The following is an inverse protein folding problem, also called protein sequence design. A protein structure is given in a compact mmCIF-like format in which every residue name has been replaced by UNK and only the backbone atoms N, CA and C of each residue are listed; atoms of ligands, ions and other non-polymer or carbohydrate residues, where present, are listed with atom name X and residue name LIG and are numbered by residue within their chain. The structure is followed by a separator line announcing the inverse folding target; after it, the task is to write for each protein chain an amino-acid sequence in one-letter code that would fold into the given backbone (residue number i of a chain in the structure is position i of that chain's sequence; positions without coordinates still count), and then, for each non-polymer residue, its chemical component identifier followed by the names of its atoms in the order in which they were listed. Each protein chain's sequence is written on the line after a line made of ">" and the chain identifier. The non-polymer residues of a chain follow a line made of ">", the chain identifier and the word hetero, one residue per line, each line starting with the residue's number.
data_IF_684150401540
#
_entry.id   IF_684150401540
#
_cell.length_a   1.000
_cell.length_b   1.000
_cell.length_c   1.000
_cell.angle_alpha   90.00
_cell.angle_beta   90.00
_cell.angle_gamma   90.00
#
_symmetry.space_group_name_H-M   'P 1'
#
loop_
_entity.id
_entity.type
_entity.pdbx_description
1 polymer ?
#
# COMPACT_ATOMS: atom_id res chain seq x y z
N UNK A 1 -5.46 -10.74 -19.39
CA UNK A 1 -6.34 -9.82 -19.83
C UNK A 1 -5.54 -8.18 -18.81
N UNK A 2 -6.41 -7.26 -19.19
CA UNK A 2 -5.66 -5.99 -18.40
C UNK A 2 -6.76 -6.18 -16.93
N UNK A 3 -6.05 -5.73 -16.32
CA UNK A 3 -6.51 -5.36 -14.88
C UNK A 3 -7.97 -4.68 -14.36
N UNK A 4 -7.96 -3.72 -15.15
CA UNK A 4 -9.70 -3.09 -15.44
C UNK A 4 -10.52 -4.36 -16.24
N UNK A 5 -10.31 -4.50 -17.28
CA UNK A 5 -11.16 -5.96 -17.12
C UNK A 5 -11.49 -6.94 -16.34
N UNK A 6 -10.48 -7.16 -15.35
CA UNK A 6 -10.78 -8.28 -14.41
C UNK A 6 -11.64 -7.67 -13.24
N UNK A 7 -11.27 -6.01 -13.29
CA UNK A 7 -12.90 -5.75 -12.48
C UNK A 7 -13.66 -5.73 -12.75
N UNK A 8 -14.23 -5.82 -14.08
CA UNK A 8 -15.53 -5.73 -14.84
C UNK A 8 -16.05 -7.09 -14.46
N UNK A 9 -15.38 -8.12 -14.76
CA UNK A 9 -15.79 -9.28 -14.72
C UNK A 9 -15.70 -9.65 -13.37
N UNK A 10 -15.57 -8.82 -12.38
CA UNK A 10 -15.77 -9.68 -10.85
C UNK A 10 -16.66 -8.65 -10.66
N UNK A 11 -17.66 -7.50 -11.58
CA UNK A 11 -18.87 -7.19 -11.63
C UNK A 11 -18.57 -5.94 -10.49
N UNK A 12 -17.61 -5.02 -10.80
CA UNK A 12 -16.96 -3.74 -10.20
C UNK A 12 -17.81 -3.20 -10.54
N UNK A 13 -18.82 -1.86 -9.53
CA UNK A 13 -19.29 -0.43 -10.29
C UNK A 13 -18.50 0.09 -11.18
N UNK A 14 -19.29 0.16 -12.31
CA UNK A 14 -18.23 0.77 -13.86
C UNK A 14 -18.29 2.52 -12.92
N UNK A 15 -19.04 3.10 -11.97
CA UNK A 15 -18.54 3.95 -11.51
C UNK A 15 -17.51 4.05 -11.34
N UNK A 16 -17.18 3.12 -10.24
CA UNK A 16 -15.13 3.45 -9.85
C UNK A 16 -14.49 3.13 -10.81
N UNK A 17 -14.71 2.07 -11.73
CA UNK A 17 -13.51 1.74 -13.00
C UNK A 17 -13.43 3.20 -13.71
N UNK A 18 -14.81 4.13 -14.10
CA UNK A 18 -14.50 5.41 -14.42
C UNK A 18 -13.80 6.59 -13.61
N UNK A 19 -13.45 6.33 -12.26
CA UNK A 19 -12.92 7.07 -11.16
C UNK A 19 -11.31 6.73 -11.17
N UNK A 20 -10.95 5.16 -11.46
CA UNK A 20 -9.92 4.81 -11.40
C UNK A 20 -9.50 5.15 -12.99
N UNK A 21 -9.58 5.26 -14.12
CA UNK A 21 -9.68 5.60 -15.32
C UNK A 21 -9.28 7.48 -15.50
N UNK A 22 -9.92 8.47 -14.20
CA UNK A 22 -9.68 9.93 -14.35
C UNK A 22 -8.49 9.66 -13.61
N UNK A 23 -8.41 8.98 -12.34
CA UNK A 23 -7.13 9.28 -11.13
C UNK A 23 -5.91 8.67 -11.94
N UNK A 24 -5.66 7.83 -12.98
CA UNK A 24 -4.44 7.26 -13.80
C UNK A 24 -4.28 8.62 -15.15
N UNK A 25 -5.36 9.06 -15.02
CA UNK A 25 -4.99 9.86 -16.35
C UNK A 25 -4.71 11.45 -15.68
N UNK A 26 -5.52 11.62 -14.39
CA UNK A 26 -4.71 12.84 -13.88
C UNK A 26 -3.46 12.92 -13.30
N UNK A 27 -2.57 11.80 -12.60
CA UNK A 27 -1.68 11.07 -11.87
C UNK A 27 -0.76 10.32 -12.82
N UNK A 28 -0.47 10.50 -13.92
CA UNK A 28 0.42 10.03 -14.74
C UNK A 28 2.24 10.04 -14.27
N UNK A 29 2.52 8.61 -14.71
CA UNK A 29 3.68 8.08 -13.55
C UNK A 29 5.07 8.15 -14.78
N UNK A 30 6.24 9.36 -14.17
CA UNK A 30 7.60 9.44 -14.97
C UNK A 30 7.76 8.30 -15.74
N UNK A 31 8.27 8.48 -16.88
CA UNK A 31 8.63 7.10 -17.60
C UNK A 31 9.83 6.52 -16.90
N UNK A 32 11.07 6.61 -15.81
CA UNK A 32 11.83 6.34 -15.24
C UNK A 32 11.34 5.21 -13.95
N UNK A 33 9.86 5.85 -13.75
CA UNK A 33 8.89 5.21 -12.69
C UNK A 33 8.43 3.79 -12.90
N UNK A 34 8.21 4.03 -14.28
CA UNK A 34 6.99 2.73 -15.01
C UNK A 34 7.11 1.46 -14.60
N UNK A 35 8.87 0.84 -14.33
CA UNK A 35 8.77 -0.17 -14.09
C UNK A 35 8.44 -0.30 -12.48
N UNK A 36 8.40 0.48 -11.98
CA UNK A 36 7.60 0.34 -10.42
C UNK A 36 6.65 0.10 -10.53
N UNK A 37 5.58 0.37 -11.21
CA UNK A 37 4.44 -0.16 -11.42
C UNK A 37 4.22 -1.83 -11.32
N UNK A 38 3.66 -2.21 -10.46
CA UNK A 38 3.72 -3.93 -9.98
C UNK A 38 2.88 -4.65 -10.78
N UNK A 39 3.19 -5.61 -11.65
CA UNK A 39 2.06 -6.27 -13.03
C UNK A 39 2.19 -7.62 -11.53
N UNK A 40 1.15 -7.88 -11.07
CA UNK A 40 0.35 -9.21 -9.80
C UNK A 40 0.62 -10.13 -11.07
N UNK A 41 1.01 -11.23 -10.35
CA UNK A 41 1.19 -12.39 -11.10
C UNK A 41 -0.70 -13.16 -10.86
N UNK A 42 -1.38 -12.60 -9.99
CA UNK A 42 -2.79 -13.44 -9.87
C UNK A 42 -3.37 -12.21 -9.83
N UNK A 43 -5.13 -12.30 -9.80
CA UNK A 43 -5.94 -11.15 -9.41
C UNK A 43 -6.66 -11.35 -8.44
N UNK A 44 -6.71 -10.84 -7.10
CA UNK A 44 -7.61 -10.86 -6.07
C UNK A 44 -8.80 -11.04 -6.39
N UNK A 45 -9.38 -12.01 -5.91
CA UNK A 45 -11.30 -12.58 -5.89
C UNK A 45 -11.54 -11.77 -4.75
N UNK A 46 -12.40 -10.69 -4.72
CA UNK A 46 -13.64 -10.71 -3.78
C UNK A 46 -14.13 -9.00 -3.97
N UNK A 47 -15.42 -9.23 -4.60
CA UNK A 47 -15.77 -7.83 -4.81
C UNK A 47 -16.06 -6.82 -4.15
N UNK A 48 -16.60 -7.09 -3.02
CA UNK A 48 -16.77 -5.75 -1.79
C UNK A 48 -15.68 -5.98 -1.18
N UNK A 49 -14.30 -6.31 -0.57
CA UNK A 49 -13.91 -5.71 -0.48
C UNK A 49 -12.79 -4.64 -1.68
N UNK A 50 -12.72 -5.27 -2.62
CA UNK A 50 -11.54 -4.34 -3.80
C UNK A 50 -12.92 -3.40 -3.71
N UNK A 51 -14.31 -2.84 -3.75
CA UNK A 51 -15.23 -1.98 -3.84
C UNK A 51 -14.86 -1.21 -2.43
N UNK A 52 -14.35 -1.54 -1.21
CA UNK A 52 -14.22 -0.80 0.01
C UNK A 52 -12.68 -0.41 0.00
N UNK A 53 -11.64 -0.74 -0.62
CA UNK A 53 -10.28 -0.63 -0.60
C UNK A 53 -10.08 0.88 -1.86
N UNK A 54 -11.15 0.49 -3.43
CA UNK A 54 -10.94 1.11 -4.10
C UNK A 54 -11.55 2.91 -3.59
N UNK A 55 -12.70 2.36 -3.27
CA UNK A 55 -13.46 3.48 -2.52
C UNK A 55 -12.51 4.35 -1.89
N UNK A 56 -12.33 3.48 -0.74
CA UNK A 56 -10.88 4.33 0.25
C UNK A 56 -9.97 5.11 -0.52
N UNK A 57 -9.16 4.27 -0.95
CA UNK A 57 -8.31 4.91 -2.30
C UNK A 57 -8.31 6.37 -2.99
N UNK A 58 -9.42 6.42 -3.55
CA UNK A 58 -10.04 7.11 -4.17
C UNK A 58 -10.52 8.48 -3.05
N UNK A 59 -11.35 8.59 -1.97
CA UNK A 59 -11.28 9.76 -0.71
C UNK A 59 -10.51 9.98 -0.07
N UNK A 60 -9.34 9.63 -0.77
CA UNK A 60 -7.65 9.99 -0.04
C UNK A 60 -7.36 9.45 1.53
N UNK A 61 -8.02 7.88 1.63
CA UNK A 61 -7.75 7.35 2.61
C UNK A 61 -6.43 6.65 2.85
N UNK A 62 -5.28 6.38 3.77
CA UNK A 62 -4.96 5.44 3.72
C UNK A 62 -5.17 3.85 4.14
N UNK A 63 -5.09 2.67 3.57
CA UNK A 63 -5.98 1.16 3.97
C UNK A 63 -4.54 0.40 5.04
N UNK A 64 -5.92 -0.19 5.59
CA UNK A 64 -5.08 -1.35 6.34
C UNK A 64 -5.52 -2.37 6.65
N UNK A 65 -5.07 -3.43 5.30
CA UNK A 65 -5.44 -4.74 5.37
C UNK A 65 -5.50 -5.85 6.87
N UNK A 66 -6.50 -6.07 7.19
CA UNK A 66 -6.71 -6.46 8.53
C UNK A 66 -6.83 -8.05 8.83
N UNK A 67 -6.19 -9.16 8.93
CA UNK A 67 -7.08 -10.66 8.79
C UNK A 67 -5.77 -12.07 9.18
N UNK A 68 -6.17 -12.91 8.80
CA UNK A 68 -5.51 -14.02 9.00
C UNK A 68 -4.35 -14.45 8.17
N UNK A 69 -3.81 -14.89 8.15
CA UNK A 69 -2.48 -15.67 7.16
C UNK A 69 -3.01 -16.14 5.81
N UNK A 70 -2.71 -16.20 4.92
CA UNK A 70 -2.68 -16.46 3.70
C UNK A 70 -4.19 -16.22 3.17
N UNK A 71 -4.91 -15.05 3.32
CA UNK A 71 -5.89 -14.47 2.71
C UNK A 71 -6.11 -13.51 1.45
N UNK A 72 -4.67 -13.25 1.07
CA UNK A 72 -4.53 -12.16 -0.30
C UNK A 72 -3.71 -10.86 -0.10
N UNK A 73 -3.64 -10.66 1.61
CA UNK A 73 -3.63 -9.30 1.54
C UNK A 73 -2.25 -8.29 0.75
N UNK A 74 -1.24 -9.30 0.39
CA UNK A 74 0.15 -8.42 -0.08
C UNK A 74 -0.70 -8.80 -1.06
N UNK A 75 -1.01 -9.79 -2.10
CA UNK A 75 -1.25 -9.58 -3.74
C UNK A 75 -2.65 -8.56 -3.77
N UNK A 76 -3.64 -8.51 -2.86
CA UNK A 76 -4.55 -7.04 -2.95
C UNK A 76 -3.54 -6.20 -2.95
N UNK A 77 -2.81 -5.56 -1.85
CA UNK A 77 -1.84 -4.73 -2.11
C UNK A 77 -1.26 -4.32 -3.48
N UNK A 78 -0.73 -5.51 -3.87
CA UNK A 78 0.05 -5.09 -5.40
C UNK A 78 -1.19 -4.78 -6.81
N UNK A 79 -2.32 -5.16 -6.27
CA UNK A 79 -3.24 -5.27 -7.22
C UNK A 79 -3.72 -4.15 -6.84
N UNK A 80 -3.85 -3.78 -6.05
CA UNK A 80 -4.30 -1.82 -6.04
C UNK A 80 -3.45 -1.06 -6.70
N UNK A 81 -2.11 -1.36 -6.36
CA UNK A 81 -1.11 -0.40 -7.06
C UNK A 81 -1.39 -0.51 -8.58
N UNK A 82 -1.65 -1.88 -8.98
CA UNK A 82 -1.62 -1.72 -10.50
C UNK A 82 -2.95 -1.06 -11.08
N UNK A 83 -4.03 -1.40 -10.43
CA UNK A 83 -5.49 -0.96 -10.38
C UNK A 83 -5.42 0.53 -10.60
N UNK A 84 -4.40 1.13 -9.83
CA UNK A 84 -4.72 2.90 -9.78
C UNK A 84 -3.02 3.18 -11.04
N UNK A 85 -2.45 1.90 -11.40
CA UNK A 85 -1.04 2.38 -12.62
C UNK A 85 -0.18 3.34 -11.57
N UNK A 86 0.14 2.74 -10.24
CA UNK A 86 0.73 3.79 -9.56
C UNK A 86 2.50 2.82 -9.06
N UNK A 87 3.47 3.50 -9.04
CA UNK A 87 4.79 2.92 -8.74
C UNK A 87 4.58 2.58 -7.19
N UNK A 88 4.78 1.69 -7.05
CA UNK A 88 5.50 1.06 -5.59
C UNK A 88 6.40 0.94 -4.96
N UNK A 89 6.53 0.67 -3.54
CA UNK A 89 7.61 1.02 -2.35
C UNK A 89 7.68 0.05 -1.16
N UNK A 90 7.61 -1.17 -1.30
CA UNK A 90 7.44 -2.05 0.16
C UNK A 90 8.54 -1.52 0.88
N UNK A 91 7.73 -1.63 1.99
CA UNK A 91 8.98 -1.62 3.28
C UNK A 91 8.35 -3.11 4.22
N UNK A 92 9.08 -4.13 4.52
CA UNK A 92 9.35 -5.14 5.42
C UNK A 92 8.95 -4.35 6.80
N UNK A 93 8.26 -4.18 7.98
CA UNK A 93 8.18 -4.39 8.89
C UNK A 93 8.84 -5.41 9.68
N UNK A 94 9.90 -5.21 10.83
CA UNK A 94 10.43 -6.25 11.58
C UNK A 94 10.62 -5.25 13.10
N UNK A 95 11.35 -6.29 14.44
CA UNK A 95 11.18 -5.83 15.58
C UNK A 95 13.05 -4.64 15.15
N UNK A 96 13.87 -4.56 14.11
CA UNK A 96 14.41 -3.88 13.79
C UNK A 96 14.35 -2.64 13.06
N UNK A 97 13.40 -2.44 12.81
CA UNK A 97 12.80 -1.60 12.03
C UNK A 97 12.96 -0.30 12.15
N UNK A 98 13.83 0.76 12.01
CA UNK A 98 14.31 2.23 12.63
C UNK A 98 13.55 3.33 11.61
N UNK A 99 13.16 4.67 11.80
CA UNK A 99 13.13 5.56 11.09
C UNK A 99 13.82 6.35 9.90
N UNK A 100 15.44 5.76 10.30
CA UNK A 100 16.04 6.06 9.30
C UNK A 100 16.10 5.41 7.66
N UNK A 101 15.55 3.99 7.91
CA UNK A 101 15.15 2.94 6.66
C UNK A 101 13.78 3.42 6.10
N UNK A 102 13.20 4.27 6.53
CA UNK A 102 11.80 4.69 6.55
C UNK A 102 11.74 5.74 5.59
N UNK A 103 12.50 6.94 6.49
CA UNK A 103 12.59 8.27 5.85
C UNK A 103 13.82 8.78 5.10
N UNK A 104 15.15 8.15 5.58
CA UNK A 104 16.12 8.42 4.76
C UNK A 104 17.32 8.35 5.88
N UNK A 105 18.42 8.92 5.31
CA UNK A 105 19.42 8.91 6.75
C UNK A 105 20.81 9.79 5.83
N UNK A 106 21.44 10.52 6.73
CA UNK A 106 23.01 11.26 5.94
C UNK A 106 23.91 10.28 5.70
N UNK A 107 24.50 10.61 3.99
CA UNK A 107 25.46 9.80 3.64
C UNK A 107 26.49 11.18 3.33
N UNK A 108 27.58 10.67 3.72
CA UNK A 108 28.99 10.99 2.94
C UNK A 108 28.98 11.14 1.85
N UNK A 109 28.68 11.90 0.66
CA UNK A 109 29.34 11.50 -0.64
C UNK A 109 29.81 12.48 -1.17
N UNK A 110 31.05 12.28 -2.44
CA UNK A 110 31.33 13.66 -2.99
C UNK A 110 32.18 14.87 -2.17
N UNK A 111 32.40 14.39 -1.19
CA UNK A 111 32.64 15.82 0.44
C UNK A 111 31.63 16.41 1.03
N UNK A 112 30.52 15.89 0.40
CA UNK A 112 29.00 16.31 1.03
C UNK A 112 27.92 16.11 1.93
N UNK A 113 27.66 16.30 2.70
CA UNK A 113 26.42 15.21 3.72
C UNK A 113 25.10 15.37 2.83
N UNK A 114 24.69 14.35 2.03
CA UNK A 114 23.65 13.93 1.37
C UNK A 114 22.39 13.20 1.94
N UNK A 115 21.07 13.58 1.63
CA UNK A 115 19.92 12.35 2.44
C UNK A 115 20.11 11.34 1.39
N UNK A 116 20.65 10.22 2.11
CA UNK A 116 19.81 9.34 1.05
C UNK A 116 18.86 8.66 1.50
N UNK A 117 17.65 8.72 0.81
CA UNK A 117 16.05 8.70 0.93
C UNK A 117 15.75 7.40 1.24
N UNK A 118 14.86 7.34 1.89
CA UNK A 118 14.67 6.19 2.59
C UNK A 118 12.68 5.84 1.25
N UNK A 119 12.68 4.65 2.00
CA UNK A 119 11.26 4.19 1.02
C UNK A 119 9.90 4.99 0.91
N UNK A 120 9.87 5.60 2.25
CA UNK A 120 8.20 5.95 2.34
C UNK A 120 8.94 7.48 1.87
N UNK A 121 9.92 8.73 1.87
CA UNK A 121 10.30 9.20 1.48
C UNK A 121 9.85 9.46 -0.67
N UNK A 122 10.53 8.71 -0.87
CA UNK A 122 10.54 7.76 -1.98
C UNK A 122 9.03 7.79 -2.86
N UNK A 123 8.11 7.12 -1.99
CA UNK A 123 6.83 6.91 -2.34
C UNK A 123 5.97 8.61 -2.42
N UNK A 124 6.31 9.27 -1.39
CA UNK A 124 5.56 10.40 -1.06
C UNK A 124 5.93 11.11 -2.38
N UNK A 125 7.07 11.72 -2.93
CA UNK A 125 7.08 12.63 -3.37
C UNK A 125 7.22 12.54 -4.99
N UNK A 126 7.28 11.01 -5.22
CA UNK A 126 6.86 10.43 -6.49
C UNK A 126 4.98 10.02 -6.86
N UNK A 127 4.17 10.07 -5.97
CA UNK A 127 2.92 9.90 -5.85
C UNK A 127 2.58 8.27 -5.99
N UNK A 128 3.76 7.39 -5.13
CA UNK A 128 3.65 6.11 -5.22
C UNK A 128 2.31 5.69 -4.17
N UNK A 129 2.41 4.23 -4.50
CA UNK A 129 2.06 3.47 -3.31
C UNK A 129 2.84 2.86 -2.24
N UNK A 130 2.82 3.08 -0.88
CA UNK A 130 4.46 2.67 -0.31
C UNK A 130 3.05 1.38 0.63
N UNK A 131 3.78 0.13 0.48
CA UNK A 131 3.38 -0.64 1.35
C UNK A 131 3.78 -1.18 2.09
N UNK A 132 3.35 -1.43 3.72
CA UNK A 132 3.93 -1.42 4.92
C UNK A 132 3.55 -3.24 5.12
N UNK A 133 4.20 -4.11 4.80
CA UNK A 133 4.00 -5.39 5.27
C UNK A 133 4.40 -5.86 6.59
N UNK A 134 3.48 -6.41 7.23
CA UNK A 134 3.46 -6.47 8.82
C UNK A 134 3.69 -5.26 9.46
N UNK A 135 2.89 -4.33 9.33
CA UNK A 135 3.41 -3.24 10.13
C UNK A 135 3.28 -3.44 11.69
N UNK A 136 2.59 -4.17 12.21
CA UNK A 136 2.56 -4.67 13.42
C UNK A 136 3.68 -5.52 14.32
N UNK A 137 4.57 -5.47 13.21
CA UNK A 137 6.56 -6.03 13.88
C UNK A 137 7.04 -5.29 14.10
N UNK A 138 6.97 -3.66 13.84
CA UNK A 138 7.71 -2.94 13.98
C UNK A 138 7.32 -2.17 15.94
N UNK A 139 8.55 -1.53 15.57
CA UNK A 139 8.51 -0.76 17.13
C UNK A 139 7.93 0.46 16.73
N UNK A 140 7.16 1.03 17.87
CA UNK A 140 6.38 2.28 18.29
C UNK A 140 6.96 3.47 17.91
N UNK A 141 8.25 3.35 18.25
CA UNK A 141 9.06 4.43 18.32
C UNK A 141 9.51 5.07 16.37
N UNK A 142 9.78 3.78 15.50
CA UNK A 142 9.80 3.32 14.21
C UNK A 142 8.55 4.07 13.79
N UNK A 143 7.80 4.31 14.32
CA UNK A 143 5.92 3.70 13.44
C UNK A 143 5.84 5.51 13.29
N UNK A 144 6.27 6.13 14.86
CA UNK A 144 6.00 7.70 15.27
C UNK A 144 6.33 8.78 13.86
N UNK A 145 7.35 8.39 13.30
CA UNK A 145 7.66 9.35 12.02
C UNK A 145 6.65 9.45 10.62
N UNK A 146 5.46 7.97 11.06
CA UNK A 146 4.56 8.25 9.07
C UNK A 146 3.82 8.61 10.26
N UNK A 147 3.09 9.25 11.34
CA UNK A 147 1.65 9.90 11.96
C UNK A 147 1.58 10.92 11.41
N UNK A 148 3.06 12.07 10.65
CA UNK A 148 2.22 13.45 9.81
C UNK A 148 2.43 12.75 8.16
N UNK A 149 2.62 11.92 7.40
CA UNK A 149 2.13 11.34 6.32
C UNK A 149 1.17 10.83 6.10
N UNK A 150 0.54 9.75 7.39
CA UNK A 150 -0.80 9.26 7.57
C UNK A 150 -1.73 10.11 7.63
N UNK A 151 -1.47 11.15 8.39
CA UNK A 151 -2.70 12.28 8.36
C UNK A 151 -3.09 13.11 8.08
N UNK A 152 -4.39 14.01 7.90
CA UNK A 152 -4.49 14.81 6.68
C UNK A 152 -3.40 15.73 6.73
N UNK A 153 -2.27 16.03 7.43
CA UNK A 153 -1.52 16.93 6.85
C UNK A 153 -0.68 16.67 6.16
N UNK A 154 -0.70 15.31 5.54
CA UNK A 154 0.24 14.84 4.67
C UNK A 154 1.32 15.29 4.31
N UNK A 155 2.46 15.11 5.50
CA UNK A 155 3.75 15.85 5.46
C UNK A 155 5.16 14.76 5.85
N UNK A 156 5.65 15.13 5.56
CA UNK A 156 7.01 14.47 6.38
C UNK A 156 7.92 15.28 6.97
N UNK A 157 8.17 15.69 7.75
CA UNK A 157 9.30 16.44 8.26
C UNK A 157 11.13 15.52 8.78
N UNK A 158 11.75 16.17 7.49
CA UNK A 158 13.08 15.12 7.68
C UNK A 158 14.13 16.56 8.70
N UNK A 159 14.58 16.17 10.02
CA UNK A 159 15.14 16.87 10.50
C UNK A 159 16.91 17.40 9.98
N UNK A 160 16.84 19.07 9.82
CA UNK A 160 18.24 19.72 8.78
C UNK A 160 17.97 19.65 7.34
N UNK A 161 16.27 19.15 6.94
CA UNK A 161 16.04 19.38 5.54
C UNK A 161 14.46 19.65 5.55
N UNK A 162 14.21 20.20 4.22
CA UNK A 162 12.71 21.07 4.07
C UNK A 162 11.92 19.74 4.17
N UNK A 163 10.91 20.49 4.51
CA UNK A 163 9.63 19.69 4.73
C UNK A 163 8.94 19.38 3.65
N UNK A 164 8.50 17.95 3.50
CA UNK A 164 8.20 17.54 2.35
C UNK A 164 6.72 17.53 2.44
N UNK A 165 6.04 17.98 1.20
CA UNK A 165 4.38 17.71 1.08
C UNK A 165 4.45 16.32 0.53
N UNK A 166 3.50 15.16 0.43
CA UNK A 166 3.28 14.41 -0.06
C UNK A 166 2.61 14.70 -1.17
N UNK A 167 2.64 14.25 -2.47
CA UNK A 167 2.27 13.96 -3.87
C UNK A 167 0.55 13.78 -3.42
N UNK A 168 -0.24 14.36 -4.24
CA UNK A 168 -1.76 14.12 -4.36
C UNK A 168 -1.93 12.42 -4.34
N UNK A 169 -1.41 11.97 -5.21
CA UNK A 169 -1.55 10.63 -5.61
C UNK A 169 -1.02 9.42 -4.67
N UNK A 170 -0.48 10.30 -3.48
CA UNK A 170 -0.25 9.11 -2.46
C UNK A 170 -0.74 8.47 -1.87
N UNK A 171 -0.79 7.00 -1.38
CA UNK A 171 -1.62 6.12 -0.53
C UNK A 171 -0.87 5.13 -0.01
N UNK A 172 -0.87 4.81 1.60
CA UNK A 172 0.00 4.34 1.90
C UNK A 172 -1.10 2.47 2.69
N UNK A 173 -0.74 1.44 1.86
CA UNK A 173 -1.66 0.16 2.32
C UNK A 173 -0.71 -0.80 3.53
N UNK A 174 -1.05 -1.02 4.03
CA UNK A 174 -0.73 -1.34 5.64
C UNK A 174 -1.02 -3.08 5.28
N UNK A 175 -0.37 -3.61 5.92
CA UNK A 175 -0.98 -5.05 6.19
C UNK A 175 -0.54 -5.61 7.07
N UNK A 176 -1.32 -6.39 8.11
CA UNK A 176 -1.18 -6.62 9.55
C UNK A 176 -1.84 -8.06 9.83
N UNK A 177 -1.58 -9.27 10.41
CA UNK A 177 -1.67 -10.46 10.63
C UNK A 177 -1.93 -10.61 12.07
N UNK A 178 -3.28 -11.05 12.75
CA UNK A 178 -3.64 -11.11 14.28
C UNK A 178 -3.52 -12.32 14.60
N UNK A 179 -3.38 -12.72 15.79
CA UNK A 179 -3.69 -14.23 16.27
C UNK A 179 -2.23 -14.73 16.34
N UNK A 180 -1.00 -14.14 15.60
CA UNK A 180 0.07 -14.81 15.63
C UNK A 180 1.15 -14.91 16.60
N UNK A 181 2.42 -15.93 17.42
CA UNK A 181 3.05 -15.53 18.35
C UNK A 181 3.89 -14.55 17.81
N UNK A 182 3.92 -13.02 18.48
CA UNK A 182 4.48 -12.23 18.37
C UNK A 182 4.20 -10.92 17.33
N UNK A 183 2.83 -11.08 17.00
CA UNK A 183 2.17 -10.20 16.83
C UNK A 183 1.68 -8.36 18.03
N UNK A 184 2.37 -7.56 18.11
CA UNK A 184 1.97 -6.59 19.04
C UNK A 184 0.40 -5.87 18.49
N UNK A 185 -0.42 -5.35 19.38
CA UNK A 185 -1.40 -4.80 19.12
C UNK A 185 -0.96 -3.27 17.92
N UNK A 186 -1.16 -2.77 17.30
CA UNK A 186 -1.31 -1.79 16.81
C UNK A 186 -1.62 -0.21 17.81
N UNK A 187 -0.65 0.88 17.96
CA UNK A 187 -0.94 1.84 18.57
C UNK A 187 -2.39 2.29 17.94
N UNK A 188 -3.70 2.64 19.04
CA UNK A 188 -4.88 3.27 18.18
C UNK A 188 -4.46 4.78 17.67
N UNK A 189 -3.44 5.62 17.87
CA UNK A 189 -3.12 6.37 17.20
C UNK A 189 -2.86 5.96 15.82
N UNK A 190 -2.35 5.32 15.58
CA UNK A 190 -1.27 4.68 14.23
C UNK A 190 -2.60 4.16 13.35
N UNK A 191 -3.68 3.27 14.43
CA UNK A 191 -4.79 2.61 13.15
C UNK A 191 -6.16 3.57 12.85
N UNK A 192 -6.06 4.98 13.89
CA UNK A 192 -7.15 5.89 13.64
C UNK A 192 -6.71 6.99 12.06
N UNK A 193 -5.23 6.53 11.67
CA UNK A 193 -4.81 7.05 10.69
C UNK A 193 -4.95 5.86 9.15
N UNK A 194 -6.00 5.02 9.17
CA UNK A 194 -6.35 4.08 8.54
C UNK A 194 -7.67 3.88 8.12
N UNK A 195 -7.81 3.48 6.99
CA UNK A 195 -9.55 2.92 6.79
C UNK A 195 -9.01 1.32 7.30
N UNK A 196 -9.41 0.89 8.39
CA UNK A 196 -9.44 -0.64 8.67
C UNK A 196 -10.22 -1.23 7.50
N UNK A 197 -9.65 -2.33 6.56
CA UNK A 197 -10.51 -3.51 6.13
C UNK A 197 -10.37 -4.83 6.79
N UNK A 198 -11.30 -5.86 7.06
CA UNK A 198 -10.68 -7.19 7.59
C UNK A 198 -10.79 -7.94 6.76
N UNK A 199 -10.09 -8.97 6.67
CA UNK A 199 -9.90 -9.92 4.93
C UNK A 199 -10.48 -11.19 5.77
N UNK A 200 -11.28 -11.71 5.46
CA UNK A 200 -12.05 -12.99 6.06
C UNK A 200 -10.79 -13.93 5.64
N UNK A 201 -10.86 -15.05 6.54
CA UNK A 201 -10.57 -16.61 5.92
C UNK A 201 -11.11 -16.32 4.48
N UNK A 202 -10.24 -17.35 3.73
CA UNK A 202 -10.36 -17.72 2.41
C UNK A 202 -11.71 -19.39 2.81
N UNK A 203 -12.72 -19.22 2.26
CA UNK A 203 -13.70 -20.01 2.46
C UNK A 203 -13.73 -21.04 1.34
N UNK A 204 -14.36 -22.08 1.37
CA UNK A 204 -14.16 -23.69 0.34
C UNK A 204 -15.00 -23.07 -1.13
N UNK A 205 -15.76 -22.07 -1.03
CA UNK A 205 -16.34 -21.54 -2.63
C UNK A 205 -15.01 -20.46 -3.21
N UNK A 206 -14.60 -19.97 -2.39
CA UNK A 206 -13.61 -18.62 -2.54
C UNK A 206 -12.34 -19.55 -3.30
N UNK A 207 -11.99 -20.36 -2.46
CA UNK A 207 -10.60 -21.47 -3.22
C UNK A 207 -11.36 -22.50 -4.53
N UNK A 208 -12.69 -22.99 -3.90
CA UNK A 208 -12.63 -23.13 -5.38
C UNK A 208 -12.70 -21.94 -6.73
N UNK A 209 -13.20 -21.15 -6.41
CA UNK A 209 -12.77 -19.99 -7.68
C UNK A 209 -11.74 -19.68 -7.78
N UNK A 210 -10.99 -19.33 -6.95
CA UNK A 210 -9.09 -19.14 -7.11
C UNK A 210 -9.02 -20.15 -7.78
N UNK A 211 -9.07 -22.04 -7.69
CA UNK A 211 -8.09 -22.80 -7.77
C UNK A 211 -8.70 -23.05 -9.77
N UNK A 212 -10.17 -22.81 -9.76
CA UNK A 212 -10.68 -23.01 -11.18
C UNK A 212 -9.84 -21.95 -12.34
N UNK A 213 -9.86 -20.68 -11.62
CA UNK A 213 -8.98 -19.71 -12.56
C UNK A 213 -7.50 -19.59 -12.86
N UNK A 214 -6.92 -20.30 -11.55
CA UNK A 214 -5.77 -20.60 -11.59
C UNK A 214 -4.93 -21.53 -12.46
N UNK A 215 -5.90 -22.86 -12.34
CA UNK A 215 -5.74 -24.16 -13.03
C UNK A 215 -7.19 -24.15 -13.84
N UNK A 216 -7.33 -23.80 -15.42
CA UNK A 216 -8.53 -24.36 -16.08
C UNK A 216 -8.79 -25.27 -16.49
N UNK A 217 -7.75 -26.26 -16.08
CA UNK A 217 -7.51 -27.66 -16.98
C UNK A 217 -7.41 -28.70 -15.88
N UNK A 218 -7.53 -28.17 -14.76
CA UNK A 218 -8.34 -29.16 -13.86
C UNK A 218 -9.10 -29.44 -13.28
#
# INVERSE_FOLDING_TARGET
>A
MDILENLREQDIRESLIKDIEYFRKEYDVKDELKERVTKSPAFFIGKDILEMCITGILEEENILLSGPKATGKNLLSDNLSEIFGRPQWNTSFHINTDSASLIGTDTFIDNEVKLRRGSVYECAVNGGFGIFDEINMAKNDAIVVLHSALDYRRVIDVPGYERINLHPATRFIGTMNYEYAGTKELNEALVSRFLVIDMPAVDEEKLKMILKREFPSV
#
